data_IF_045914765673
#
_entry.id   IF_045914765673
#
_cell.length_a   1.000
_cell.length_b   1.000
_cell.length_c   1.000
_cell.angle_alpha   90.00
_cell.angle_beta   90.00
_cell.angle_gamma   90.00
#
_symmetry.space_group_name_H-M   'P 1'
#
loop_
_entity.id
_entity.type
_entity.pdbx_description
1 polymer ?
#
# COMPACT_ATOMS: atom_id res chain seq x y z
N UNK A 1 48.99 61.89 -15.45
CA UNK A 1 47.73 62.13 -15.70
C UNK A 1 47.04 61.54 -14.69
N UNK A 2 46.78 61.92 -13.41
CA UNK A 2 46.71 62.98 -13.23
C UNK A 2 45.19 63.21 -13.52
N UNK A 3 44.58 64.18 -12.81
CA UNK A 3 44.23 64.03 -11.26
C UNK A 3 43.47 63.44 -10.62
N UNK A 4 43.25 62.78 -9.15
CA UNK A 4 43.15 64.04 -7.88
C UNK A 4 41.45 64.43 -8.66
N UNK A 5 41.07 65.19 -7.01
CA UNK A 5 40.94 64.77 -5.62
C UNK A 5 40.45 64.41 -4.52
N UNK A 6 40.33 63.96 -3.49
CA UNK A 6 40.33 64.37 -2.17
C UNK A 6 38.43 63.87 -1.66
N UNK A 7 38.23 64.02 -0.68
CA UNK A 7 38.53 64.23 1.01
C UNK A 7 37.54 63.44 1.61
N UNK A 8 38.45 62.77 2.65
CA UNK A 8 38.44 63.19 4.18
C UNK A 8 37.31 63.34 5.15
N UNK A 9 37.84 62.80 6.46
CA UNK A 9 38.86 62.52 7.41
C UNK A 9 37.51 62.67 8.78
N UNK A 10 38.25 61.85 9.85
CA UNK A 10 39.38 61.20 10.72
C UNK A 10 38.42 59.86 11.54
N UNK A 11 39.38 59.27 12.30
CA UNK A 11 40.34 59.07 12.77
C UNK A 11 39.95 59.00 14.79
N UNK A 12 40.46 58.54 15.85
CA UNK A 12 41.40 57.50 15.37
C UNK A 12 41.32 56.93 17.41
N UNK A 13 41.76 55.49 17.90
CA UNK A 13 42.21 55.61 19.22
C UNK A 13 41.18 54.99 19.96
N UNK A 14 41.42 54.11 21.35
CA UNK A 14 42.28 53.45 21.42
C UNK A 14 41.95 52.10 22.58
N UNK A 15 42.73 50.90 22.51
CA UNK A 15 43.06 50.49 23.58
C UNK A 15 42.28 50.38 24.62
N UNK A 16 41.86 49.02 25.37
CA UNK A 16 42.59 48.01 25.92
C UNK A 16 42.32 48.02 27.88
N UNK A 17 42.26 46.88 28.66
CA UNK A 17 42.01 45.68 28.55
C UNK A 17 42.12 45.01 29.78
N UNK A 18 41.48 43.76 30.25
CA UNK A 18 42.61 43.06 31.44
C UNK A 18 41.74 43.42 33.03
N UNK A 19 42.14 42.34 34.10
CA UNK A 19 41.39 41.67 34.89
C UNK A 19 39.97 41.31 34.71
N UNK A 20 39.63 40.32 35.53
CA UNK A 20 39.81 39.40 36.35
C UNK A 20 39.70 39.34 38.26
N UNK A 21 39.07 38.27 38.49
CA UNK A 21 38.67 38.34 39.99
C UNK A 21 37.79 38.81 40.49
N UNK A 22 37.21 38.53 41.41
CA UNK A 22 36.83 37.62 42.35
C UNK A 22 35.80 37.02 43.14
N UNK A 23 36.04 35.57 43.58
CA UNK A 23 35.06 34.84 44.64
C UNK A 23 34.64 35.49 45.89
N UNK A 24 33.37 35.50 46.38
CA UNK A 24 33.04 35.44 47.69
C UNK A 24 31.71 35.01 48.03
N UNK A 25 31.40 34.65 49.15
CA UNK A 25 30.15 34.06 50.06
C UNK A 25 28.86 34.64 50.36
N UNK A 26 27.72 33.85 50.43
CA UNK A 26 26.58 33.46 51.65
C UNK A 26 25.51 34.62 51.87
N UNK A 27 24.19 33.90 52.06
CA UNK A 27 23.50 34.21 52.76
C UNK A 27 22.12 36.00 52.76
N UNK A 28 21.60 35.68 52.30
CA UNK A 28 20.15 35.45 53.01
C UNK A 28 18.93 35.69 52.42
N UNK A 29 18.07 35.18 52.55
CA UNK A 29 16.42 34.45 52.15
C UNK A 29 15.45 35.57 51.71
N UNK A 30 15.21 35.66 50.43
CA UNK A 30 13.76 36.34 49.81
C UNK A 30 13.42 35.37 48.95
N UNK A 31 12.02 35.36 49.24
CA UNK A 31 11.15 34.28 48.05
C UNK A 31 10.19 34.77 47.22
N UNK A 32 10.60 34.26 45.96
CA UNK A 32 9.86 34.63 44.91
C UNK A 32 9.39 33.17 44.24
N UNK A 33 8.12 33.00 43.61
CA UNK A 33 7.95 31.81 43.16
C UNK A 33 8.52 31.53 41.59
N UNK A 34 8.98 30.12 41.71
CA UNK A 34 9.83 29.77 39.97
C UNK A 34 9.64 28.48 40.13
N UNK A 35 9.70 27.44 38.94
CA UNK A 35 10.40 26.53 38.72
C UNK A 35 10.00 25.17 39.64
N UNK A 36 9.09 24.23 39.71
CA UNK A 36 9.54 22.68 39.95
C UNK A 36 10.68 22.37 38.87
N UNK A 37 11.73 21.41 39.58
CA UNK A 37 11.99 20.49 38.72
C UNK A 37 11.67 19.51 38.25
N UNK A 38 12.50 18.37 37.28
CA UNK A 38 11.21 17.53 37.05
C UNK A 38 11.32 16.36 37.96
N UNK A 39 10.23 16.04 38.46
CA UNK A 39 9.59 14.75 39.09
C UNK A 39 9.78 13.30 37.74
N UNK A 40 10.03 12.31 38.06
CA UNK A 40 9.87 11.07 37.43
C UNK A 40 8.34 11.14 36.82
N UNK A 41 8.70 11.32 35.42
CA UNK A 41 7.45 10.86 34.24
C UNK A 41 6.92 9.66 34.74
N UNK A 42 4.95 10.01 35.47
CA UNK A 42 4.39 9.28 36.28
C UNK A 42 4.24 8.08 34.89
N UNK A 43 3.71 6.53 35.47
CA UNK A 43 3.00 5.91 34.21
C UNK A 43 2.21 6.38 33.04
N UNK A 44 2.27 6.45 32.12
CA UNK A 44 1.22 6.79 31.12
C UNK A 44 0.67 5.84 30.79
N UNK A 45 -0.83 5.59 31.49
CA UNK A 45 -1.74 4.24 31.34
C UNK A 45 -1.78 3.88 29.63
N UNK A 46 -0.85 2.87 28.98
CA UNK A 46 -1.43 2.20 27.95
C UNK A 46 -2.27 1.20 28.63
N UNK A 47 -3.70 1.13 27.86
CA UNK A 47 -4.43 -0.06 27.88
C UNK A 47 -3.91 -1.68 27.87
N UNK A 48 -3.81 -2.43 29.07
CA UNK A 48 -2.67 -3.10 29.24
C UNK A 48 -3.48 -4.68 28.23
N UNK A 49 -4.25 -4.67 27.24
CA UNK A 49 -4.77 -4.98 26.32
C UNK A 49 -3.41 -5.65 25.47
N UNK A 50 -2.80 -4.86 25.21
CA UNK A 50 -1.31 -4.61 24.15
C UNK A 50 0.15 -4.80 24.41
N UNK A 51 0.16 -4.99 25.92
CA UNK A 51 1.85 -5.05 26.15
C UNK A 51 1.52 -6.03 27.42
N UNK A 52 1.73 -7.48 26.76
CA UNK A 52 2.16 -8.56 27.49
C UNK A 52 2.94 -9.62 26.49
N UNK A 53 3.93 -8.76 26.67
CA UNK A 53 5.51 -9.02 26.04
C UNK A 53 5.97 -9.76 26.96
N UNK A 54 5.65 -11.21 27.58
CA UNK A 54 6.36 -11.92 29.03
C UNK A 54 6.11 -13.44 28.48
N UNK A 55 6.99 -14.36 28.46
CA UNK A 55 7.03 -15.92 27.72
C UNK A 55 6.45 -16.78 28.48
N UNK A 56 5.16 -16.53 28.56
CA UNK A 56 4.69 -18.28 28.73
C UNK A 56 3.41 -18.93 27.38
N UNK A 57 3.72 -20.29 27.82
CA UNK A 57 3.18 -20.90 26.62
C UNK A 57 1.33 -21.35 26.26
N UNK A 58 0.80 -19.94 26.57
CA UNK A 58 -0.74 -20.17 25.49
C UNK A 58 -1.27 -19.04 25.09
N UNK A 59 -0.59 -18.31 25.12
CA UNK A 59 -1.36 -16.33 24.65
C UNK A 59 -1.89 -16.36 23.45
N UNK A 60 -3.48 -16.76 23.57
CA UNK A 60 -4.16 -16.45 22.32
C UNK A 60 -4.39 -14.58 22.11
N UNK A 61 -3.89 -13.90 21.36
CA UNK A 61 -3.91 -12.47 20.96
C UNK A 61 -5.56 -12.48 20.50
N UNK A 62 -6.15 -11.51 21.13
CA UNK A 62 -7.60 -10.58 20.79
C UNK A 62 -7.91 -10.87 19.21
N UNK A 63 -6.29 -10.29 18.11
CA UNK A 63 -6.71 -10.51 17.01
C UNK A 63 -6.80 -11.96 16.57
N UNK A 64 -5.82 -13.01 16.84
CA UNK A 64 -6.25 -14.33 16.68
C UNK A 64 -7.62 -15.08 16.38
N UNK A 65 -8.41 -14.00 16.98
CA UNK A 65 -10.18 -14.24 17.38
C UNK A 65 -10.66 -14.35 16.20
N UNK A 66 -10.01 -13.30 15.35
CA UNK A 66 -10.61 -13.37 14.22
C UNK A 66 -10.54 -14.20 13.03
N UNK A 67 -9.62 -14.89 13.07
CA UNK A 67 -9.24 -15.60 12.00
C UNK A 67 -9.36 -17.42 12.33
N UNK A 68 -10.26 -17.39 12.69
CA UNK A 68 -11.09 -18.50 12.92
C UNK A 68 -11.83 -19.12 11.93
N UNK A 69 -11.75 -19.93 11.37
CA UNK A 69 -12.19 -20.00 9.84
C UNK A 69 -13.41 -20.37 9.72
N UNK A 70 -14.20 -20.93 10.94
CA UNK A 70 -15.73 -21.04 11.28
C UNK A 70 -16.93 -20.48 11.58
N UNK A 71 -16.55 -18.84 11.91
CA UNK A 71 -17.29 -18.12 12.53
C UNK A 71 -18.50 -17.91 11.44
N UNK A 72 -19.36 -18.91 11.39
CA UNK A 72 -20.48 -18.13 10.82
C UNK A 72 -21.59 -17.28 11.42
N UNK A 73 -21.21 -16.50 12.64
CA UNK A 73 -21.86 -15.38 12.57
C UNK A 73 -22.29 -13.95 11.56
N UNK A 74 -23.09 -13.95 11.45
CA UNK A 74 -23.75 -12.68 10.54
C UNK A 74 -22.50 -11.26 10.80
N UNK A 75 -22.14 -10.69 9.31
CA UNK A 75 -21.44 -9.53 9.51
C UNK A 75 -21.92 -8.70 9.76
N UNK A 76 -23.50 -8.56 9.62
CA UNK A 76 -24.61 -7.47 10.63
C UNK A 76 -24.04 -7.10 11.94
N UNK A 77 -24.11 -8.66 12.59
CA UNK A 77 -23.90 -8.67 14.18
C UNK A 77 -22.41 -7.89 14.98
N UNK A 78 -21.46 -8.42 13.47
CA UNK A 78 -20.25 -7.84 14.33
C UNK A 78 -19.92 -6.52 13.53
N UNK A 79 -21.09 -5.72 12.38
CA UNK A 79 -20.40 -4.40 11.96
C UNK A 79 -19.92 -3.54 13.15
N UNK A 80 -20.23 -3.39 14.26
CA UNK A 80 -20.03 -1.66 15.47
C UNK A 80 -18.82 -2.72 15.68
N UNK A 81 -18.20 -3.55 15.76
CA UNK A 81 -16.69 -4.40 16.32
C UNK A 81 -16.07 -3.67 15.24
N UNK A 82 -15.98 -4.29 13.92
CA UNK A 82 -15.60 -3.78 12.71
C UNK A 82 -15.34 -2.31 12.70
N UNK A 83 -16.10 -1.33 13.05
CA UNK A 83 -16.22 -0.08 12.98
C UNK A 83 -15.34 0.19 14.12
N UNK A 84 -15.41 -0.51 15.40
CA UNK A 84 -14.39 0.14 16.47
C UNK A 84 -13.17 0.00 16.44
N UNK A 85 -12.74 -1.45 15.38
CA UNK A 85 -11.09 -2.02 14.82
C UNK A 85 -11.06 -0.66 14.35
N UNK A 86 -11.73 -0.14 13.21
CA UNK A 86 -11.74 0.79 12.10
C UNK A 86 -11.11 1.81 13.07
N UNK A 87 -12.01 2.26 13.75
CA UNK A 87 -11.29 3.46 14.80
C UNK A 87 -10.05 3.73 15.18
N UNK A 88 -9.73 2.76 16.26
CA UNK A 88 -8.22 2.42 16.59
C UNK A 88 -7.29 2.40 15.84
N UNK A 89 -7.29 1.28 14.71
CA UNK A 89 -6.36 2.00 13.52
C UNK A 89 -5.94 3.30 12.94
N UNK A 90 -7.37 3.80 12.90
CA UNK A 90 -7.68 5.33 12.13
C UNK A 90 -6.76 6.44 13.40
N UNK A 91 -7.21 6.15 14.31
CA UNK A 91 -6.76 6.84 15.78
C UNK A 91 -4.76 6.74 16.10
N UNK A 92 -4.66 5.39 15.89
CA UNK A 92 -3.17 5.13 16.12
C UNK A 92 -2.07 5.43 14.43
N UNK A 93 -3.14 5.66 13.53
CA UNK A 93 -2.02 6.24 12.53
C UNK A 93 -2.15 7.94 12.29
N UNK A 94 -2.65 8.50 13.23
CA UNK A 94 -3.03 9.66 13.45
C UNK A 94 -1.92 10.07 14.72
N UNK A 95 -1.61 9.20 15.51
CA UNK A 95 -0.96 9.48 16.81
C UNK A 95 0.78 9.01 16.23
N UNK A 96 0.75 8.19 15.66
CA UNK A 96 1.95 7.71 14.55
C UNK A 96 2.44 8.86 13.98
N UNK A 97 1.75 10.07 12.98
CA UNK A 97 1.55 11.19 12.61
C UNK A 97 2.06 12.08 13.53
N UNK A 98 1.72 12.22 14.27
CA UNK A 98 1.72 13.36 15.44
C UNK A 98 3.14 12.99 16.36
N UNK A 99 3.62 11.95 16.74
CA UNK A 99 4.51 11.51 16.89
C UNK A 99 5.94 11.96 16.32
N UNK A 100 5.57 11.89 14.78
CA UNK A 100 6.92 11.95 13.80
C UNK A 100 6.73 13.43 14.11
N UNK A 101 5.93 14.22 13.97
CA UNK A 101 6.16 15.59 13.88
C UNK A 101 6.77 16.32 14.86
N UNK A 102 6.44 15.76 16.36
CA UNK A 102 6.47 16.12 17.39
C UNK A 102 8.05 15.36 17.80
N UNK A 103 8.93 14.09 17.36
CA UNK A 103 9.45 13.76 18.03
C UNK A 103 10.57 13.59 16.88
N UNK A 104 10.15 13.68 15.79
CA UNK A 104 11.55 13.74 14.85
C UNK A 104 12.86 14.59 14.87
N UNK A 105 12.78 16.13 15.21
CA UNK A 105 14.09 17.01 15.73
C UNK A 105 14.87 16.28 16.49
N UNK A 106 14.14 15.30 17.57
CA UNK A 106 14.91 14.57 19.36
C UNK A 106 15.37 13.27 18.96
N UNK A 107 15.29 12.73 17.82
CA UNK A 107 15.39 11.40 17.64
C UNK A 107 15.97 10.78 16.29
N UNK A 108 16.85 10.02 16.20
CA UNK A 108 17.38 9.43 15.09
C UNK A 108 16.78 8.65 14.33
N UNK A 109 16.55 9.08 12.69
CA UNK A 109 15.42 7.87 11.93
C UNK A 109 14.97 6.65 12.16
N UNK A 110 16.61 5.62 12.56
CA UNK A 110 16.55 4.53 12.98
C UNK A 110 15.47 4.18 13.96
N UNK A 111 14.82 5.32 14.79
CA UNK A 111 14.09 4.99 15.97
C UNK A 111 12.78 5.03 15.25
N UNK A 112 12.58 4.80 14.09
CA UNK A 112 10.98 5.20 13.53
C UNK A 112 11.35 4.43 12.16
N UNK A 113 12.35 3.50 11.35
CA UNK A 113 12.11 2.88 10.37
C UNK A 113 10.99 2.01 10.09
N UNK A 114 11.34 1.28 11.58
CA UNK A 114 10.05 -0.11 11.98
C UNK A 114 8.76 -0.22 12.30
N UNK A 115 8.39 1.25 12.27
CA UNK A 115 7.52 1.42 12.71
C UNK A 115 6.31 1.66 12.47
N UNK A 116 6.39 2.27 10.49
CA UNK A 116 5.55 2.07 9.80
C UNK A 116 5.19 0.49 9.33
N UNK A 117 6.54 -0.06 8.86
CA UNK A 117 6.19 -1.35 8.74
C UNK A 117 5.57 -2.44 9.43
N UNK A 118 5.64 -2.05 11.30
CA UNK A 118 5.38 -3.08 11.91
C UNK A 118 3.44 -2.77 12.38
N UNK A 119 3.35 -1.08 11.63
CA UNK A 119 1.75 -0.63 12.00
C UNK A 119 0.88 -1.49 10.67
N UNK A 120 1.47 -1.40 9.47
CA UNK A 120 0.86 -1.64 8.31
C UNK A 120 0.62 -3.61 8.71
N UNK A 121 1.75 -4.19 8.76
CA UNK A 121 1.32 -5.80 9.38
C UNK A 121 0.61 -5.71 10.07
N UNK A 122 -0.03 -5.17 11.23
CA UNK A 122 -0.95 -4.78 12.23
C UNK A 122 -2.41 -4.36 11.81
N UNK A 123 -2.55 -3.81 10.34
CA UNK A 123 -3.43 -3.72 9.42
C UNK A 123 -3.80 -4.65 8.39
N UNK A 124 -2.85 -5.93 8.26
CA UNK A 124 -2.93 -6.73 6.74
C UNK A 124 -4.35 -7.93 7.35
N UNK A 125 -4.24 -8.13 9.03
CA UNK A 125 -5.55 -9.10 9.24
C UNK A 125 -6.65 -8.17 9.22
N UNK A 126 -6.91 -7.35 9.05
CA UNK A 126 -8.01 -6.27 9.52
C UNK A 126 -8.49 -5.88 7.98
N UNK A 127 -7.95 -6.05 7.06
CA UNK A 127 -7.56 -5.34 5.35
C UNK A 127 -8.29 -6.50 4.92
N UNK A 128 -7.36 -7.60 5.11
CA UNK A 128 -8.04 -9.78 5.17
C UNK A 128 -8.86 -9.45 5.12
N UNK A 129 -9.96 -9.34 6.45
CA UNK A 129 -11.62 -9.82 7.00
C UNK A 129 -12.11 -8.88 5.87
N UNK A 130 -12.03 -7.52 5.73
CA UNK A 130 -12.88 -6.44 4.74
C UNK A 130 -13.22 -6.93 3.53
N UNK A 131 -11.94 -7.03 3.00
CA UNK A 131 -11.78 -7.63 1.31
C UNK A 131 -12.53 -9.06 0.90
N UNK A 132 -12.14 -9.84 2.18
CA UNK A 132 -13.00 -11.58 1.83
C UNK A 132 -14.30 -11.44 2.27
N UNK A 133 -14.87 -10.59 3.26
CA UNK A 133 -16.11 -10.67 3.62
C UNK A 133 -16.94 -9.56 2.45
N UNK A 134 -16.67 -8.86 1.89
CA UNK A 134 -16.84 -8.07 0.99
C UNK A 134 -17.18 -8.25 -0.52
N UNK A 135 -16.10 -9.49 -0.41
CA UNK A 135 -15.77 -9.96 -2.07
C UNK A 135 -15.83 -11.19 -2.51
N UNK A 136 -15.74 -11.95 -1.73
CA UNK A 136 -15.24 -13.30 -1.80
C UNK A 136 -16.65 -14.16 -2.26
N UNK A 137 -16.72 -14.97 -3.54
CA UNK A 137 -18.05 -15.77 -3.73
C UNK A 137 -17.66 -17.22 -3.89
N UNK A 138 -18.59 -17.18 -3.20
CA UNK A 138 -18.95 -19.17 -3.15
C UNK A 138 -20.47 -19.14 -2.91
N UNK A 139 -20.15 -20.49 -4.10
CA UNK A 139 -21.65 -21.24 -4.40
C UNK A 139 -22.58 -21.54 -3.25
N UNK A 140 -22.08 -22.27 -2.10
CA UNK A 140 -23.23 -22.39 -1.08
C UNK A 140 -24.34 -21.24 -0.26
N UNK A 141 -22.81 -20.00 -0.24
CA UNK A 141 -23.45 -19.25 0.41
C UNK A 141 -24.18 -17.98 0.02
N UNK A 142 -25.39 -17.19 0.83
CA UNK A 142 -25.82 -16.10 0.34
C UNK A 142 -25.10 -15.17 0.45
N UNK A 143 -24.45 -13.95 -0.89
CA UNK A 143 -24.67 -12.89 -0.98
C UNK A 143 -24.64 -11.83 -0.19
N UNK A 144 -23.52 -11.56 0.38
CA UNK A 144 -23.86 -10.31 1.76
C UNK A 144 -24.55 -9.10 1.18
N UNK A 145 -25.67 -8.54 2.08
CA UNK A 145 -26.48 -7.57 1.49
C UNK A 145 -25.40 -5.98 0.83
N UNK A 146 -25.86 -5.79 -0.36
CA UNK A 146 -25.14 -4.71 -1.03
C UNK A 146 -24.88 -3.32 -0.08
N UNK A 147 -25.40 -3.04 0.94
CA UNK A 147 -25.28 -2.00 2.18
C UNK A 147 -24.08 -1.62 2.67
N UNK A 148 -23.84 -3.27 3.09
CA UNK A 148 -23.06 -4.12 4.47
C UNK A 148 -21.72 -4.00 3.45
N UNK A 149 -21.59 -4.60 2.53
CA UNK A 149 -20.88 -4.85 1.39
C UNK A 149 -19.92 -3.52 0.87
N UNK A 150 -21.07 -2.13 0.39
CA UNK A 150 -20.45 -1.47 0.03
C UNK A 150 -19.86 -0.42 1.59
N UNK A 151 -20.23 -0.85 2.68
CA UNK A 151 -19.36 0.01 4.05
C UNK A 151 -18.25 -0.56 4.08
N UNK A 152 -18.20 -2.16 4.16
CA UNK A 152 -16.77 -2.39 4.62
C UNK A 152 -15.79 -2.39 3.31
N UNK A 153 -16.07 -1.77 1.83
CA UNK A 153 -15.24 -1.40 0.73
C UNK A 153 -14.84 0.02 1.32
N UNK A 154 -15.95 1.36 1.71
CA UNK A 154 -16.05 2.01 2.38
C UNK A 154 -15.01 2.40 3.62
N UNK A 155 -14.82 1.15 4.76
CA UNK A 155 -13.75 1.06 5.67
C UNK A 155 -12.25 1.18 4.97
N UNK A 156 -12.02 -0.23 3.70
CA UNK A 156 -11.08 -0.27 3.07
C UNK A 156 -9.78 1.33 2.68
N UNK A 157 -11.13 1.78 2.00
CA UNK A 157 -11.38 2.62 1.06
C UNK A 157 -10.55 3.73 1.93
N UNK A 158 -11.03 4.26 2.55
CA UNK A 158 -10.71 4.98 4.03
C UNK A 158 -9.31 5.21 4.84
N UNK A 159 -9.33 3.29 5.39
CA UNK A 159 -7.58 2.79 5.89
C UNK A 159 -6.75 3.29 5.22
N UNK A 160 -6.63 2.84 3.50
CA UNK A 160 -6.23 2.47 2.46
C UNK A 160 -5.99 4.29 2.48
N UNK A 161 -6.26 5.58 2.81
CA UNK A 161 -6.18 6.52 1.94
C UNK A 161 -5.30 7.36 3.29
N UNK A 162 -5.59 6.80 4.59
CA UNK A 162 -4.65 7.38 5.50
C UNK A 162 -3.38 6.76 5.79
N UNK A 163 -3.30 5.53 5.48
CA UNK A 163 -2.61 4.55 5.32
C UNK A 163 -0.96 5.34 3.98
N UNK A 164 -1.81 5.43 3.02
CA UNK A 164 -0.91 6.69 2.00
C UNK A 164 -0.17 7.73 2.52
N UNK A 165 -1.27 8.12 3.45
CA UNK A 165 -0.68 9.81 3.91
C UNK A 165 0.13 9.35 4.73
N UNK A 166 0.17 8.50 6.16
CA UNK A 166 1.20 8.66 6.61
C UNK A 166 2.60 8.30 6.16
N UNK A 167 2.64 6.94 5.00
CA UNK A 167 3.98 6.56 4.34
C UNK A 167 4.64 7.72 3.76
N UNK A 168 3.82 8.37 3.17
CA UNK A 168 4.50 9.27 2.05
C UNK A 168 4.79 10.44 2.98
N UNK A 169 4.35 11.39 4.40
CA UNK A 169 4.65 11.65 5.21
C UNK A 169 6.51 11.33 5.76
N UNK A 170 6.24 10.06 6.41
CA UNK A 170 7.20 9.34 6.59
C UNK A 170 8.57 9.49 5.63
N UNK A 171 8.09 9.48 4.22
CA UNK A 171 9.29 9.17 3.20
C UNK A 171 9.36 10.81 3.30
N UNK A 172 8.82 12.08 3.68
CA UNK A 172 8.90 13.29 3.24
C UNK A 172 10.24 13.88 4.00
N UNK A 173 10.00 13.14 5.26
CA UNK A 173 11.08 13.05 6.30
C UNK A 173 12.07 12.10 6.37
N UNK A 174 12.56 11.39 5.12
CA UNK A 174 13.70 10.94 4.86
C UNK A 174 13.67 9.34 5.51
N UNK A 175 12.88 8.79 6.13
CA UNK A 175 12.87 8.11 6.93
C UNK A 175 12.83 6.29 6.43
N UNK A 176 11.66 6.53 4.92
CA UNK A 176 11.40 5.38 3.76
C UNK A 176 11.77 6.27 2.53
N UNK A 177 12.45 5.12 1.95
CA UNK A 177 12.26 4.81 0.56
C UNK A 177 10.97 4.54 0.16
N UNK A 178 10.44 4.76 -0.98
CA UNK A 178 9.50 4.93 -1.68
C UNK A 178 10.01 4.11 -2.82
N UNK A 179 11.19 4.56 -2.90
CA UNK A 179 11.48 3.81 -4.47
C UNK A 179 11.50 2.15 -4.45
N UNK A 180 10.98 1.81 -6.02
CA UNK A 180 10.97 0.40 -6.50
C UNK A 180 12.00 -0.68 -6.46
N UNK A 181 13.43 0.41 -6.67
CA UNK A 181 14.86 -0.44 -6.82
C UNK A 181 15.72 -0.30 -5.42
N UNK A 182 15.19 0.13 -4.53
CA UNK A 182 15.52 -0.30 -3.00
C UNK A 182 14.77 -1.23 -2.28
N UNK A 183 16.01 -2.31 -2.23
CA UNK A 183 15.56 -3.76 -1.56
C UNK A 183 15.54 -3.44 0.22
N UNK A 184 15.25 -2.20 0.33
CA UNK A 184 14.97 -1.85 1.63
C UNK A 184 13.91 -0.91 1.62
N UNK A 185 13.48 -0.71 0.41
CA UNK A 185 12.44 0.41 -0.03
C UNK A 185 10.67 -0.07 0.13
N UNK A 186 9.85 0.75 0.65
CA UNK A 186 8.46 0.80 0.74
C UNK A 186 7.68 1.20 -0.59
N UNK A 187 7.79 0.69 -1.36
CA UNK A 187 7.31 1.30 -2.75
C UNK A 187 5.37 0.98 -2.65
N UNK A 188 5.30 -0.12 -1.83
CA UNK A 188 3.57 -0.55 -2.32
C UNK A 188 3.28 -1.55 -0.91
N UNK A 189 2.04 -1.33 -0.59
CA UNK A 189 2.10 -2.29 0.92
C UNK A 189 0.60 -3.09 0.24
N UNK A 190 0.16 -4.21 1.02
CA UNK A 190 -0.91 -4.67 0.77
C UNK A 190 -2.69 -4.74 2.06
N UNK A 191 -3.36 -4.95 0.84
CA UNK A 191 -4.59 -3.63 1.31
C UNK A 191 -5.74 -5.13 1.34
N UNK A 192 -5.71 -6.37 1.36
CA UNK A 192 -6.31 -7.49 1.17
C UNK A 192 -6.18 -8.51 0.50
N UNK A 193 -7.16 -9.47 0.62
CA UNK A 193 -7.05 -10.68 -0.61
C UNK A 193 -8.84 -11.32 -0.35
N UNK A 194 -9.54 -11.49 -1.62
CA UNK A 194 -10.51 -12.17 -1.97
C UNK A 194 -10.62 -13.83 -2.83
N UNK A 195 -11.66 -14.12 -2.61
CA UNK A 195 -11.92 -15.61 -3.37
C UNK A 195 -12.82 -14.76 -4.49
N UNK A 196 -12.72 -15.63 -5.86
CA UNK A 196 -13.49 -15.51 -7.30
C UNK A 196 -13.79 -16.64 -7.65
N UNK A 197 -14.29 -17.92 -7.56
CA UNK A 197 -14.62 -19.24 -7.53
C UNK A 197 -12.65 -20.02 -7.46
N UNK A 198 -12.49 -20.51 -8.23
CA UNK A 198 -11.05 -20.65 -8.68
C UNK A 198 -9.97 -19.80 -8.79
N UNK A 199 -10.13 -18.73 -8.19
CA UNK A 199 -9.55 -17.60 -8.38
C UNK A 199 -9.23 -16.90 -6.93
N UNK A 200 -7.44 -17.28 -6.66
CA UNK A 200 -7.28 -15.78 -4.98
C UNK A 200 -6.72 -15.11 -5.45
N UNK A 201 -7.11 -13.97 -5.07
CA UNK A 201 -7.37 -12.57 -5.60
C UNK A 201 -6.44 -11.70 -4.58
N UNK A 202 -4.94 -11.38 -4.75
CA UNK A 202 -4.22 -10.47 -3.79
C UNK A 202 -4.10 -9.31 -3.42
N UNK A 203 -4.54 -8.42 -2.88
CA UNK A 203 -4.66 -6.58 -3.75
C UNK A 203 -2.98 -5.87 -2.76
N UNK A 204 -2.56 -5.00 -3.73
CA UNK A 204 -1.73 -4.15 -2.62
C UNK A 204 -2.14 -2.59 -3.86
N UNK A 205 -1.78 -1.70 -3.13
CA UNK A 205 -1.66 -0.09 -3.80
C UNK A 205 -0.29 0.46 -3.49
N UNK A 206 0.22 1.09 -4.46
CA UNK A 206 1.45 1.76 -4.27
C UNK A 206 1.73 3.37 -3.61
N UNK A 207 2.74 3.19 -3.02
CA UNK A 207 2.67 4.45 -1.88
C UNK A 207 2.85 5.83 -2.73
N UNK A 208 3.63 5.64 -3.84
CA UNK A 208 3.82 6.67 -4.73
C UNK A 208 3.76 5.70 -6.30
N UNK A 209 3.12 6.47 -7.81
CA UNK A 209 2.98 5.92 -8.89
C UNK A 209 4.57 5.78 -9.15
N UNK A 210 4.59 4.37 -9.24
CA UNK A 210 5.87 4.27 -9.81
C UNK A 210 6.29 3.39 -11.56
N UNK A 211 6.86 3.77 -12.11
CA UNK A 211 7.08 3.29 -13.50
C UNK A 211 7.60 1.95 -13.10
N UNK A 212 7.58 1.36 -14.41
CA UNK A 212 7.85 -0.01 -15.11
C UNK A 212 9.81 -0.37 -14.92
N UNK A 213 10.29 -1.03 -14.15
CA UNK A 213 11.62 -0.90 -14.32
C UNK A 213 12.67 -1.93 -15.33
N UNK A 214 11.06 -2.18 -16.10
CA UNK A 214 11.58 -3.56 -17.00
C UNK A 214 12.05 -2.17 -18.41
N UNK A 215 13.01 -3.33 -19.22
CA UNK A 215 13.02 -2.36 -21.05
C UNK A 215 11.81 -2.42 -21.72
N UNK A 216 11.75 -1.21 -22.77
CA UNK A 216 10.42 -0.79 -23.39
C UNK A 216 10.85 -1.70 -25.03
N UNK A 217 9.96 -2.71 -25.26
CA UNK A 217 9.92 -3.23 -26.29
C UNK A 217 8.63 -2.58 -27.19
N UNK A 218 7.57 -2.28 -26.09
CA UNK A 218 6.00 -2.00 -26.60
C UNK A 218 5.69 -0.88 -26.07
N UNK A 219 6.48 0.41 -25.79
CA UNK A 219 6.63 1.66 -25.01
C UNK A 219 5.61 1.60 -23.80
N UNK A 220 5.76 0.92 -23.01
CA UNK A 220 5.65 0.90 -21.22
C UNK A 220 6.25 2.01 -20.98
N UNK A 221 7.06 2.95 -21.47
CA UNK A 221 7.56 4.23 -21.00
C UNK A 221 6.08 5.47 -20.41
N UNK A 222 6.27 5.75 -19.78
CA UNK A 222 5.62 6.56 -18.59
C UNK A 222 3.91 6.39 -18.65
N UNK A 223 3.76 4.83 -18.61
CA UNK A 223 3.29 4.30 -17.50
C UNK A 223 3.60 4.10 -16.26
N UNK A 224 2.73 4.54 -15.18
CA UNK A 224 2.55 4.59 -13.22
C UNK A 224 2.21 3.43 -13.43
N UNK A 225 2.48 3.13 -12.45
CA UNK A 225 1.91 1.89 -11.25
C UNK A 225 1.61 2.59 -10.45
N UNK A 226 0.00 2.10 -9.98
CA UNK A 226 -0.82 2.68 -8.95
C UNK A 226 -1.40 1.36 -7.81
N UNK A 227 -1.72 0.25 -8.11
CA UNK A 227 -2.31 -0.40 -7.51
C UNK A 227 -1.59 -1.87 -8.60
N UNK A 228 -1.37 -3.19 -8.00
CA UNK A 228 -1.51 -4.56 -7.70
C UNK A 228 -2.42 -5.37 -7.71
N UNK A 229 -2.17 -6.45 -8.42
CA UNK A 229 -3.25 -7.65 -8.03
C UNK A 229 -2.39 -9.30 -8.38
N UNK A 230 -2.44 -9.80 -7.81
CA UNK A 230 -1.59 -11.23 -7.74
C UNK A 230 -2.73 -12.23 -7.49
N UNK A 231 -2.86 -13.21 -9.03
CA UNK A 231 -3.92 -13.53 -9.28
C UNK A 231 -3.74 -15.43 -9.42
N UNK A 232 -3.65 -15.92 -8.30
CA UNK A 232 -3.44 -17.75 -7.75
C UNK A 232 -4.81 -18.31 -8.36
N UNK A 233 -4.38 -19.56 -8.26
CA UNK A 233 -5.23 -20.33 -8.73
C UNK A 233 -5.33 -20.93 -7.24
N UNK A 234 -6.72 -21.40 -6.79
CA UNK A 234 -6.75 -21.46 -5.07
C UNK A 234 -7.16 -23.36 -5.65
N UNK A 235 -6.04 -23.84 -4.60
CA UNK A 235 -6.49 -25.32 -5.35
C UNK A 235 -8.11 -26.48 -4.21
N UNK A 236 -8.13 -25.75 -3.26
CA UNK A 236 -9.22 -26.25 -2.73
C UNK A 236 -10.35 -25.96 -3.03
N UNK A 237 -10.68 -25.29 -4.05
CA UNK A 237 -11.82 -24.89 -4.87
C UNK A 237 -11.77 -26.05 -5.93
N UNK A 238 -10.79 -26.83 -6.66
CA UNK A 238 -10.41 -27.40 -7.69
C UNK A 238 -10.64 -28.80 -7.14
N UNK A 239 -10.08 -29.07 -5.81
CA UNK A 239 -10.77 -30.41 -5.02
C UNK A 239 -11.71 -30.90 -4.54
N UNK A 240 -12.64 -29.80 -4.16
CA UNK A 240 -14.26 -29.70 -4.23
C UNK A 240 -14.86 -29.97 -5.32
N UNK A 241 -14.72 -29.52 -6.60
CA UNK A 241 -14.79 -29.95 -7.92
C UNK A 241 -14.41 -31.21 -8.70
N UNK A 242 -13.09 -31.41 -8.56
CA UNK A 242 -13.06 -32.51 -9.04
C UNK A 242 -13.00 -34.01 -8.35
N UNK A 243 -13.53 -33.86 -7.36
CA UNK A 243 -13.64 -35.40 -6.73
C UNK A 243 -14.17 -36.48 -6.96
N UNK A 244 -14.58 -36.52 -7.90
CA UNK A 244 -14.56 -38.15 -9.13
C UNK A 244 -13.21 -38.08 -10.29
N UNK A 245 -12.33 -37.36 -10.18
CA UNK A 245 -11.19 -37.89 -10.92
C UNK A 245 -10.47 -39.10 -9.88
N UNK A 246 -9.94 -39.97 -10.57
CA UNK A 246 -8.83 -40.50 -9.87
C UNK A 246 -7.57 -39.93 -10.04
N UNK A 247 -6.45 -39.62 -8.72
CA UNK A 247 -5.20 -39.51 -8.22
C UNK A 247 -4.81 -40.03 -9.46
N UNK A 248 -4.05 -38.90 -10.39
CA UNK A 248 -3.12 -39.52 -11.10
C UNK A 248 -1.65 -38.49 -10.83
N UNK A 249 -0.53 -39.87 -11.15
CA UNK A 249 0.93 -39.48 -9.80
C UNK A 249 1.80 -38.55 -10.35
N UNK A 250 0.86 -37.92 -11.21
CA UNK A 250 1.36 -36.26 -11.89
C UNK A 250 1.03 -34.87 -10.95
N UNK A 251 1.04 -35.19 -9.13
CA UNK A 251 0.63 -34.54 -8.51
C UNK A 251 2.08 -33.65 -8.38
N UNK A 252 3.22 -33.59 -8.68
CA UNK A 252 4.07 -32.83 -8.37
C UNK A 252 4.83 -31.50 -9.97
N UNK A 253 3.86 -31.47 -10.85
CA UNK A 253 4.49 -30.93 -12.22
C UNK A 253 2.93 -29.89 -12.00
N UNK A 254 2.08 -29.97 -11.70
CA UNK A 254 1.13 -28.84 -11.70
C UNK A 254 1.11 -27.45 -10.49
N UNK A 255 1.92 -27.88 -9.67
CA UNK A 255 1.86 -27.12 -8.30
C UNK A 255 2.23 -25.89 -7.84
N UNK A 256 3.28 -25.65 -9.12
CA UNK A 256 4.16 -23.97 -9.01
C UNK A 256 4.05 -22.85 -10.46
N UNK A 257 2.89 -23.05 -10.55
CA UNK A 257 2.55 -21.89 -11.54
C UNK A 257 2.52 -20.76 -10.79
N UNK A 258 3.26 -20.08 -11.28
CA UNK A 258 3.59 -18.36 -10.45
C UNK A 258 2.05 -17.60 -10.76
N UNK A 259 1.78 -16.31 -9.79
CA UNK A 259 0.37 -16.02 -9.87
C UNK A 259 0.35 -15.10 -11.29
N UNK A 260 -0.84 -14.64 -11.88
CA UNK A 260 -0.72 -13.74 -12.98
C UNK A 260 -0.93 -12.56 -12.61
N UNK A 261 0.05 -11.33 -12.95
CA UNK A 261 0.03 -9.91 -12.19
C UNK A 261 -0.81 -9.57 -13.20
N UNK A 262 -1.58 -8.36 -12.59
CA UNK A 262 -2.60 -7.12 -12.84
C UNK A 262 -1.93 -6.12 -12.23
N UNK A 263 -2.40 -5.01 -12.99
CA UNK A 263 -1.33 -3.64 -12.96
C UNK A 263 -2.97 -2.89 -13.43
N UNK A 264 -3.24 -1.52 -12.52
CA UNK A 264 -4.05 -0.77 -12.56
C UNK A 264 -2.43 0.52 -12.78
N UNK A 265 -2.56 0.86 -14.03
CA UNK A 265 -1.83 2.26 -14.01
C UNK A 265 -2.47 3.57 -15.21
N UNK A 266 -1.82 4.78 -14.44
CA UNK A 266 -2.16 5.26 -15.51
C UNK A 266 -1.27 6.11 -16.50
N UNK A 267 -1.49 6.43 -17.74
CA UNK A 267 -0.84 7.39 -18.98
C UNK A 267 -0.80 8.34 -18.71
N UNK A 268 -0.21 9.91 -18.82
CA UNK A 268 0.02 10.87 -19.12
C UNK A 268 -0.19 11.49 -20.81
N UNK A 269 -1.12 11.70 -21.59
CA UNK A 269 -1.32 11.56 -22.96
C UNK A 269 -1.51 13.19 -23.54
N UNK A 270 -1.04 13.15 -24.88
CA UNK A 270 -2.17 14.71 -25.03
C UNK A 270 -2.93 14.65 -25.66
N UNK A 271 -3.90 15.62 -25.24
CA UNK A 271 -5.51 15.54 -25.08
C UNK A 271 -6.11 14.80 -26.84
N UNK A 272 -5.71 15.49 -27.55
CA UNK A 272 -6.06 14.75 -28.69
C UNK A 272 -5.63 13.23 -29.36
N UNK A 273 -4.82 12.39 -28.43
CA UNK A 273 -4.85 10.79 -27.99
C UNK A 273 -6.08 10.60 -27.30
N UNK A 274 -6.00 11.29 -26.29
CA UNK A 274 -6.95 10.54 -25.43
C UNK A 274 -8.21 10.99 -25.63
N UNK A 275 -8.81 11.84 -26.52
CA UNK A 275 -10.12 12.14 -27.09
C UNK A 275 -10.69 10.86 -28.33
N UNK A 276 -9.60 11.00 -28.72
CA UNK A 276 -9.65 9.88 -29.49
C UNK A 276 -9.71 8.32 -28.88
N UNK A 277 -9.08 7.70 -28.32
CA UNK A 277 -9.55 6.73 -27.15
C UNK A 277 -10.61 6.54 -26.39
N UNK A 278 -10.81 7.66 -26.05
CA UNK A 278 -12.23 7.85 -25.55
C UNK A 278 -13.63 7.73 -25.98
N UNK A 279 -13.37 8.19 -27.45
CA UNK A 279 -14.51 8.15 -28.51
C UNK A 279 -14.95 6.64 -28.83
N UNK A 280 -13.49 6.37 -28.85
CA UNK A 280 -13.30 4.73 -29.40
C UNK A 280 -13.71 3.62 -28.69
N UNK A 281 -14.10 4.09 -27.38
CA UNK A 281 -14.49 2.96 -26.10
C UNK A 281 -15.71 3.63 -25.66
N UNK A 282 -16.65 4.67 -26.55
CA UNK A 282 -17.59 5.00 -26.02
C UNK A 282 -18.34 5.96 -24.62
N UNK A 283 -16.49 6.59 -23.97
CA UNK A 283 -16.89 7.52 -23.17
C UNK A 283 -17.02 8.59 -23.62
N UNK A 284 -17.61 9.71 -22.59
CA UNK A 284 -17.52 10.95 -22.99
C UNK A 284 -16.78 12.04 -23.13
N UNK A 285 -16.94 13.23 -24.03
CA UNK A 285 -15.93 13.51 -24.59
C UNK A 285 -15.17 14.40 -22.93
N UNK A 286 -13.97 14.48 -23.28
CA UNK A 286 -13.24 14.87 -22.34
C UNK A 286 -12.40 16.57 -22.73
N UNK A 287 -12.27 17.31 -21.92
CA UNK A 287 -12.61 19.26 -21.97
C UNK A 287 -11.32 19.40 -22.55
N UNK A 288 -11.34 20.31 -23.31
CA UNK A 288 -9.92 20.97 -24.34
C UNK A 288 -9.08 21.33 -23.39
N UNK A 289 -7.86 20.38 -23.34
CA UNK A 289 -6.84 20.97 -22.62
C UNK A 289 -5.68 19.94 -22.88
N UNK A 290 -4.39 20.16 -23.16
CA UNK A 290 -3.03 20.18 -22.88
C UNK A 290 -2.67 18.22 -22.76
N UNK A 291 -2.49 17.81 -21.79
CA UNK A 291 -2.12 16.14 -21.86
C UNK A 291 -3.12 15.65 -20.44
N UNK A 292 -3.83 15.11 -20.57
CA UNK A 292 -4.88 14.23 -20.36
C UNK A 292 -4.65 12.67 -19.05
N UNK A 293 -4.49 12.93 -18.22
CA UNK A 293 -4.13 11.42 -17.43
C UNK A 293 -5.37 10.46 -17.83
N UNK A 294 -5.05 9.19 -18.40
CA UNK A 294 -5.47 8.23 -18.38
C UNK A 294 -5.37 6.85 -17.65
N UNK A 295 -6.31 6.53 -17.34
CA UNK A 295 -6.00 5.20 -16.34
C UNK A 295 -6.85 3.78 -17.01
N UNK A 296 -6.01 2.95 -16.68
CA UNK A 296 -5.70 1.96 -17.36
C UNK A 296 -5.45 0.82 -16.53
N UNK A 297 -6.17 -0.45 -16.57
CA UNK A 297 -6.36 -1.88 -16.04
C UNK A 297 -5.32 -3.41 -17.16
N UNK A 298 -4.10 -3.70 -17.05
CA UNK A 298 -3.89 -4.74 -17.88
C UNK A 298 -2.92 -5.71 -17.22
N UNK A 299 -2.90 -6.59 -17.92
CA UNK A 299 -1.56 -7.99 -17.15
C UNK A 299 -0.62 -7.81 -17.62
N UNK A 300 0.44 -7.81 -16.91
CA UNK A 300 1.75 -7.93 -16.68
C UNK A 300 1.59 -9.41 -17.79
N UNK A 301 2.75 -9.35 -18.28
CA UNK A 301 3.17 -10.69 -19.17
C UNK A 301 4.94 -10.28 -18.96
N UNK A 302 5.60 -11.35 -18.42
CA UNK A 302 7.05 -11.12 -18.78
C UNK A 302 7.24 -12.11 -20.04
N UNK A 303 8.45 -11.41 -20.37
CA UNK A 303 9.26 -11.67 -22.10
C UNK A 303 10.46 -12.15 -21.84
N UNK A 304 11.17 -11.47 -20.78
CA UNK A 304 12.81 -12.12 -20.79
C UNK A 304 12.98 -11.67 -19.22
N UNK A 305 13.78 -12.37 -18.71
CA UNK A 305 14.11 -13.77 -18.77
C UNK A 305 12.64 -14.32 -19.18
N UNK A 306 12.67 -15.60 -19.80
CA UNK A 306 11.42 -16.45 -20.26
C UNK A 306 11.30 -17.02 -18.60
N UNK A 307 9.70 -17.00 -18.25
CA UNK A 307 9.14 -17.49 -17.01
C UNK A 307 9.18 -18.78 -17.40
N UNK A 308 9.17 -19.72 -18.29
CA UNK A 308 8.96 -21.16 -18.36
C UNK A 308 10.71 -21.20 -18.52
N UNK A 309 11.97 -20.98 -18.59
CA UNK A 309 13.13 -21.15 -18.18
C UNK A 309 13.16 -21.54 -16.73
N UNK A 310 13.71 -22.86 -16.26
CA UNK A 310 14.13 -23.05 -15.16
C UNK A 310 15.62 -22.47 -14.42
N UNK A 311 16.35 -22.01 -16.08
CA UNK A 311 17.84 -21.69 -15.52
C UNK A 311 17.88 -19.99 -14.46
N UNK A 312 18.08 -20.14 -13.30
CA UNK A 312 18.58 -18.91 -12.81
C UNK A 312 19.48 -18.04 -13.45
N UNK A 313 20.39 -18.55 -13.85
CA UNK A 313 21.50 -17.43 -14.84
C UNK A 313 21.27 -16.60 -15.46
N UNK A 314 20.07 -16.93 -16.33
CA UNK A 314 18.98 -16.08 -16.60
C UNK A 314 18.70 -15.14 -16.46
N UNK A 315 17.94 -15.83 -14.94
CA UNK A 315 17.42 -14.58 -14.26
C UNK A 315 18.32 -13.58 -13.26
N UNK A 316 19.14 -14.16 -13.21
CA UNK A 316 20.38 -13.57 -12.10
C UNK A 316 21.52 -12.46 -13.35
N UNK A 317 21.62 -12.94 -14.53
CA UNK A 317 22.11 -12.04 -15.59
C UNK A 317 21.48 -11.11 -16.42
N UNK A 318 20.29 -11.45 -16.11
CA UNK A 318 19.32 -10.39 -16.56
C UNK A 318 19.66 -8.90 -15.80
N UNK A 319 20.41 -7.82 -16.53
CA UNK A 319 20.26 -6.48 -15.90
C UNK A 319 19.03 -5.75 -16.06
N UNK A 320 17.70 -6.06 -16.54
CA UNK A 320 16.39 -5.73 -16.49
C UNK A 320 15.50 -6.66 -17.27
N UNK A 321 14.66 -7.18 -16.33
CA UNK A 321 13.52 -7.60 -17.28
C UNK A 321 12.84 -7.16 -18.41
N UNK A 322 12.07 -8.08 -19.45
CA UNK A 322 11.02 -7.22 -20.14
C UNK A 322 9.94 -7.68 -19.73
N UNK A 323 9.00 -7.33 -20.19
CA UNK A 323 7.82 -7.59 -20.40
C UNK A 323 6.84 -6.52 -20.92
N UNK A 324 5.08 -6.89 -21.16
CA UNK A 324 3.97 -6.48 -22.00
C UNK A 324 3.29 -5.82 -20.98
N UNK A 325 2.62 -4.73 -20.66
CA UNK A 325 1.28 -4.47 -20.23
C UNK A 325 0.32 -4.74 -21.53
N UNK A 326 0.08 -5.59 -21.04
CA UNK A 326 -1.43 -6.08 -22.35
C UNK A 326 -2.54 -5.74 -21.63
N UNK A 327 -3.22 -4.21 -21.91
CA UNK A 327 -4.19 -3.75 -22.03
C UNK A 327 -5.37 -4.56 -21.83
N UNK A 328 -6.03 -4.33 -21.06
CA UNK A 328 -7.49 -5.29 -20.44
C UNK A 328 -8.58 -3.76 -21.07
N UNK A 329 -8.82 -3.28 -20.30
CA UNK A 329 -9.45 -2.02 -19.99
C UNK A 329 -9.07 -0.79 -19.69
N UNK A 330 -9.82 0.40 -20.81
CA UNK A 330 -9.17 1.64 -20.59
C UNK A 330 -10.36 2.49 -19.22
N UNK A 331 -9.73 2.90 -17.99
CA UNK A 331 -11.16 3.30 -17.16
C UNK A 331 -11.27 5.00 -17.46
N UNK A 332 -10.80 5.50 -18.27
CA UNK A 332 -10.99 7.06 -18.51
C UNK A 332 -9.82 7.98 -18.05
N UNK A 333 -10.11 9.36 -17.60
CA UNK A 333 -9.64 10.23 -17.30
C UNK A 333 -10.01 10.28 -15.52
N UNK A 334 -10.95 9.85 -15.18
CA UNK A 334 -10.86 10.05 -13.86
C UNK A 334 -10.16 8.91 -12.91
N UNK A 335 -9.66 8.98 -11.79
CA UNK A 335 -9.47 8.01 -11.13
C UNK A 335 -9.86 7.19 -10.48
N UNK A 336 -9.90 5.69 -10.61
CA UNK A 336 -11.17 5.14 -9.87
C UNK A 336 -10.17 4.91 -8.34
N UNK A 337 -11.61 4.67 -7.65
CA UNK A 337 -11.02 3.97 -6.17
C UNK A 337 -10.07 2.87 -5.93
N UNK A 338 -9.98 2.14 -4.92
CA UNK A 338 -9.72 0.74 -4.73
C UNK A 338 -10.46 -0.05 -5.27
N UNK A 339 -11.64 0.56 -4.34
CA UNK A 339 -12.90 -0.37 -4.32
C UNK A 339 -13.40 -0.40 -6.11
N UNK A 340 -13.35 0.33 -6.93
CA UNK A 340 -14.31 0.35 -7.94
C UNK A 340 -13.07 -0.73 -9.26
N UNK A 341 -11.57 0.10 -8.60
CA UNK A 341 -10.03 -0.38 -9.26
C UNK A 341 -10.14 -2.30 -9.52
N UNK A 342 -10.74 -2.63 -8.01
CA UNK A 342 -10.47 -3.88 -7.87
C UNK A 342 -12.04 -4.90 -8.16
N UNK A 343 -12.49 -3.82 -8.39
CA UNK A 343 -14.62 -4.17 -9.08
C UNK A 343 -14.44 -4.50 -10.57
N UNK A 344 -13.62 -4.04 -11.10
CA UNK A 344 -13.33 -3.92 -12.63
C UNK A 344 -12.46 -5.06 -12.74
N UNK A 345 -11.46 -5.37 -12.15
CA UNK A 345 -10.22 -6.87 -12.38
C UNK A 345 -11.20 -7.66 -12.35
N UNK A 346 -12.19 -7.80 -11.02
CA UNK A 346 -13.36 -9.18 -10.90
C UNK A 346 -14.54 -9.09 -12.08
N UNK A 347 -14.45 -8.00 -12.67
CA UNK A 347 -15.57 -8.01 -13.62
C UNK A 347 -14.69 -8.77 -15.12
N UNK A 348 -13.30 -8.25 -15.43
CA UNK A 348 -12.81 -9.22 -16.27
C UNK A 348 -12.22 -10.50 -16.38
N UNK A 349 -11.76 -11.18 -14.87
CA UNK A 349 -11.70 -12.42 -14.24
C UNK A 349 -13.08 -13.00 -14.90
N UNK A 350 -14.38 -12.45 -14.39
CA UNK A 350 -15.79 -13.04 -14.04
C UNK A 350 -16.21 -13.68 -15.57
N UNK A 351 -15.72 -12.71 -16.86
CA UNK A 351 -15.76 -12.87 -18.00
C UNK A 351 -14.87 -13.95 -18.65
N UNK A 352 -13.62 -13.97 -18.05
CA UNK A 352 -13.15 -14.78 -18.73
C UNK A 352 -13.12 -16.47 -18.10
N UNK A 353 -13.46 -16.53 -16.93
CA UNK A 353 -14.31 -17.66 -16.59
C UNK A 353 -15.96 -18.13 -17.25
N UNK A 354 -16.39 -17.37 -17.83
CA UNK A 354 -18.03 -18.09 -18.15
C UNK A 354 -16.98 -18.03 -19.83
N UNK A 355 -16.76 -17.92 -20.51
CA UNK A 355 -16.08 -17.87 -21.85
C UNK A 355 -15.57 -19.41 -22.04
N UNK A 356 -14.67 -19.69 -20.79
CA UNK A 356 -14.34 -20.57 -20.92
C UNK A 356 -15.43 -22.32 -20.66
N UNK A 357 -16.49 -21.73 -19.85
CA UNK A 357 -17.13 -23.15 -19.49
C UNK A 357 -18.05 -22.77 -20.69
N UNK A 358 -18.55 -21.65 -21.70
CA UNK A 358 -19.10 -21.96 -22.96
C UNK A 358 -18.27 -22.77 -23.95
N UNK A 359 -16.77 -22.57 -24.05
CA UNK A 359 -16.56 -22.93 -25.20
C UNK A 359 -15.88 -24.73 -24.47
N UNK A 360 -16.00 -25.36 -23.23
CA UNK A 360 -15.51 -26.32 -22.58
C UNK A 360 -17.45 -27.23 -22.85
N UNK A 361 -18.67 -26.49 -22.86
CA UNK A 361 -19.76 -26.68 -23.34
C UNK A 361 -20.11 -27.17 -25.00
N UNK A 362 -19.66 -26.31 -25.67
CA UNK A 362 -19.79 -26.38 -27.30
C UNK A 362 -18.59 -28.24 -27.89
N UNK A 363 -17.70 -27.94 -27.26
CA UNK A 363 -16.78 -29.49 -27.69
C UNK A 363 -17.28 -30.42 -27.09
N UNK A 364 -18.49 -30.79 -26.01
CA UNK A 364 -19.42 -31.88 -25.87
C UNK A 364 -20.38 -32.24 -26.77
N UNK A 365 -20.91 -31.45 -27.53
CA UNK A 365 -21.82 -31.38 -28.77
C UNK A 365 -21.22 -31.19 -30.43
N UNK A 366 -20.12 -31.92 -30.53
CA UNK A 366 -19.97 -32.13 -32.15
C UNK A 366 -19.50 -33.63 -32.62
#
# INVERSE_FOLDING_TARGET
MAEETRTEELSVHDSSAIAEEKETRDTTDQQVPGTPRPGSLSESVVPDFLTSGESDSSGQSNLGFLLKYSDFIMVEDRLEFVERVFRCLMNQAVELQAHLICSHPCFPKEAFVHVVPAFLHRCHPYFTYLEFRARSYWPSHRSIPTCIRNRLLELTQKLCIQLERLIVMYASFDILSLDESDPCGFSHFYIGQCLMGPFKVSMFRYCQPSSFLADDEEGLNGFYKCMRWNVERYKEYLEEMDANKKKVEDEEKMDRREPDYYFMCYKDVPWLKAQKWCKEQGNQEIPLGGTVRLWSLGQWVQADPDPTNEDILDWVLCKRPKGLFKLLRCLGPNEPSVSEATDYLLGVLFLHMCMKEHLTHCEFYG
#
